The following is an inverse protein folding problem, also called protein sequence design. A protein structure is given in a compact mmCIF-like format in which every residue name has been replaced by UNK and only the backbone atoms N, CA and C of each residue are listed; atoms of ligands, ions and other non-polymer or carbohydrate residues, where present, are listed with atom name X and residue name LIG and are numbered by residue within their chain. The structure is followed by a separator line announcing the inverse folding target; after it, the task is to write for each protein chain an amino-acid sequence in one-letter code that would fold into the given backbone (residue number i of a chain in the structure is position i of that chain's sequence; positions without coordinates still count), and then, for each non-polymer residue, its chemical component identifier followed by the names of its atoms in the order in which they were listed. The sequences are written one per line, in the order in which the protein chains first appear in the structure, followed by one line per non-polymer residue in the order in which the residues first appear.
data_IF_480841946975
#
_entry.id   IF_480841946975
#
_cell.length_a   1.000
_cell.length_b   1.000
_cell.length_c   1.000
_cell.angle_alpha   90.00
_cell.angle_beta   90.00
_cell.angle_gamma   90.00
#
_symmetry.space_group_name_H-M   'P 1'
#
loop_
_entity.id
_entity.type
_entity.pdbx_description
1 polymer ?
#
# COMPACT_ATOMS: atom_id res chain seq x y z
N UNK A 1 2.20 6.01 -22.02
CA UNK A 1 3.73 5.60 -22.73
C UNK A 1 4.00 4.13 -22.59
N UNK A 2 4.46 3.48 -23.75
CA UNK A 2 4.43 2.04 -23.55
C UNK A 2 5.99 1.83 -23.26
N UNK A 3 6.09 0.30 -22.46
CA UNK A 3 7.66 0.31 -22.41
C UNK A 3 8.23 0.83 -20.50
N UNK A 4 7.51 2.38 -20.34
CA UNK A 4 7.94 2.51 -19.02
C UNK A 4 8.07 1.89 -17.77
N UNK A 5 8.98 1.89 -17.38
CA UNK A 5 9.01 1.43 -15.65
C UNK A 5 8.78 2.36 -14.83
N UNK A 6 8.29 1.92 -13.59
CA UNK A 6 7.89 2.93 -12.68
C UNK A 6 8.13 1.47 -11.29
N UNK A 7 7.54 3.07 -10.34
CA UNK A 7 7.32 2.35 -9.02
C UNK A 7 6.00 2.13 -8.64
N UNK A 8 5.18 0.79 -8.30
CA UNK A 8 4.18 0.69 -7.83
C UNK A 8 4.24 0.05 -6.40
N UNK A 9 3.12 0.86 -5.99
CA UNK A 9 3.18 0.95 -4.15
C UNK A 9 1.82 0.60 -3.91
N UNK A 10 1.27 -0.51 -4.88
CA UNK A 10 -0.07 -1.05 -4.47
C UNK A 10 -0.27 -1.83 -5.78
N UNK A 11 -1.15 -3.40 -5.47
CA UNK A 11 -1.34 -4.42 -6.52
C UNK A 11 -1.97 -3.72 -7.96
N UNK A 12 -1.64 -4.05 -8.69
CA UNK A 12 -2.14 -3.39 -9.87
C UNK A 12 -3.52 -4.16 -10.47
N UNK A 13 -4.49 -3.27 -11.13
CA UNK A 13 -5.75 -3.68 -11.53
C UNK A 13 -5.90 -5.16 -12.41
N UNK A 14 -5.14 -5.40 -13.02
CA UNK A 14 -4.82 -6.11 -13.68
C UNK A 14 -4.62 -8.03 -12.73
N UNK A 15 -3.97 -7.49 -11.95
CA UNK A 15 -3.74 -8.51 -10.91
C UNK A 15 -5.05 -9.25 -10.84
N UNK A 16 -5.17 -10.61 -10.74
CA UNK A 16 -6.29 -11.62 -10.10
C UNK A 16 -5.99 -11.77 -8.67
N UNK A 17 -6.07 -10.89 -7.57
CA UNK A 17 -5.70 -11.66 -6.66
C UNK A 17 -7.27 -11.48 -5.95
N UNK A 18 -7.70 -12.17 -5.16
CA UNK A 18 -9.05 -12.56 -4.29
C UNK A 18 -9.65 -11.51 -4.15
N UNK A 19 -8.93 -10.30 -3.40
CA UNK A 19 -9.27 -9.07 -2.79
C UNK A 19 -9.87 -7.97 -3.91
N UNK A 20 -8.91 -8.05 -4.59
CA UNK A 20 -9.10 -7.20 -5.95
C UNK A 20 -10.17 -7.78 -6.64
N UNK A 21 -10.54 -8.97 -6.74
CA UNK A 21 -12.32 -9.67 -7.46
C UNK A 21 -12.99 -9.57 -6.38
N UNK A 22 -12.73 -9.47 -5.20
CA UNK A 22 -13.88 -8.94 -4.34
C UNK A 22 -14.60 -7.55 -4.32
N UNK A 23 -13.10 -6.61 -4.46
CA UNK A 23 -13.53 -5.17 -4.52
C UNK A 23 -14.10 -5.12 -5.87
N UNK A 24 -13.94 -5.63 -6.63
CA UNK A 24 -14.86 -5.89 -8.69
C UNK A 24 -16.34 -6.16 -8.20
N UNK A 25 -16.48 -6.89 -7.58
CA UNK A 25 -18.03 -7.16 -7.15
C UNK A 25 -18.50 -6.38 -6.25
N UNK A 26 -18.10 -5.47 -5.18
CA UNK A 26 -19.20 -4.93 -4.78
C UNK A 26 -18.92 -3.34 -5.38
N UNK A 27 -17.99 -2.76 -5.79
CA UNK A 27 -17.69 -1.74 -6.81
C UNK A 27 -17.71 -1.91 -8.06
N UNK A 28 -18.98 -1.84 -9.03
CA UNK A 28 -18.43 -2.42 -10.22
C UNK A 28 -18.15 -0.71 -10.91
N UNK A 29 -17.20 -1.08 -12.15
CA UNK A 29 -17.05 -0.10 -12.93
C UNK A 29 -17.89 0.98 -13.53
N UNK A 30 -18.16 2.16 -12.83
CA UNK A 30 -18.98 3.14 -13.19
C UNK A 30 -18.74 2.96 -14.82
N UNK A 31 -19.71 3.54 -15.89
CA UNK A 31 -19.43 3.73 -16.97
C UNK A 31 -19.05 5.08 -17.41
N UNK A 32 -19.06 5.64 -16.08
CA UNK A 32 -18.37 7.25 -16.65
C UNK A 32 -17.01 7.71 -15.94
N UNK A 33 -16.37 6.41 -15.37
CA UNK A 33 -14.76 6.94 -14.43
C UNK A 33 -13.91 5.97 -15.62
N UNK A 34 -13.15 6.68 -16.16
CA UNK A 34 -11.92 5.75 -16.65
C UNK A 34 -11.37 4.55 -15.87
N UNK A 35 -11.59 3.15 -15.69
CA UNK A 35 -10.98 2.08 -14.80
C UNK A 35 -10.71 2.08 -13.38
N UNK A 36 -10.45 1.27 -12.92
CA UNK A 36 -9.70 1.12 -11.17
C UNK A 36 -8.29 1.20 -11.69
N UNK A 37 -8.06 2.50 -12.05
CA UNK A 37 -6.82 2.41 -11.73
C UNK A 37 -6.65 2.76 -10.05
N UNK A 38 -4.42 3.28 -10.09
CA UNK A 38 -3.86 3.19 -9.06
C UNK A 38 -4.76 4.10 -8.08
N UNK A 39 -5.02 5.30 -8.00
CA UNK A 39 -6.15 6.40 -7.39
C UNK A 39 -7.50 5.73 -6.83
N UNK A 40 -8.24 4.85 -7.61
CA UNK A 40 -8.90 4.28 -7.17
C UNK A 40 -9.14 2.93 -6.55
N UNK A 41 -7.69 2.31 -6.63
CA UNK A 41 -7.47 1.62 -5.54
C UNK A 41 -6.46 1.93 -4.50
N UNK A 42 -6.11 2.86 -3.91
CA UNK A 42 -5.24 4.07 -2.92
C UNK A 42 -6.67 3.85 -2.07
N UNK A 43 -7.54 4.04 -2.18
CA UNK A 43 -8.72 4.29 -0.87
C UNK A 43 -8.75 3.03 -0.51
N UNK A 44 -8.73 1.73 -1.41
CA UNK A 44 -8.94 0.48 -0.43
C UNK A 44 -8.04 0.12 0.64
N UNK A 45 -6.41 0.71 -0.15
CA UNK A 45 -5.29 0.42 0.61
C UNK A 45 -5.44 1.41 1.61
N UNK A 46 -5.81 2.35 2.32
CA UNK A 46 -5.91 2.83 2.95
C UNK A 46 -6.96 2.40 4.08
N UNK A 47 -7.68 1.98 3.80
CA UNK A 47 -9.18 1.64 3.97
C UNK A 47 -9.04 0.12 5.26
N UNK A 48 -7.95 -0.80 4.04
CA UNK A 48 -8.44 -1.96 4.64
C UNK A 48 -7.18 -2.19 5.89
N UNK A 49 -6.19 -1.66 6.16
CA UNK A 49 -5.52 -1.62 7.46
C UNK A 49 -6.06 -1.00 8.78
N UNK A 50 -6.93 -0.24 8.04
CA UNK A 50 -7.85 1.11 8.85
C UNK A 50 -9.28 -0.04 9.77
N UNK A 51 -9.80 -0.35 8.53
CA UNK A 51 -10.82 -1.61 9.10
C UNK A 51 -9.94 -3.17 10.06
N UNK A 52 -9.06 -3.08 9.49
CA UNK A 52 -8.59 -4.61 10.83
C UNK A 52 -7.92 -4.19 11.94
N UNK A 53 -7.72 -2.76 11.53
CA UNK A 53 -7.20 -1.96 13.11
C UNK A 53 -8.71 -1.68 14.32
N UNK A 54 -9.55 -1.41 13.70
CA UNK A 54 -10.85 -1.21 14.15
C UNK A 54 -11.55 -2.87 14.72
N UNK A 55 -11.42 -3.54 13.80
CA UNK A 55 -11.55 -5.00 14.23
C UNK A 55 -10.70 -5.59 15.54
N UNK A 56 -9.78 -5.29 15.47
CA UNK A 56 -8.57 -5.82 16.59
C UNK A 56 -8.88 -4.55 17.66
N UNK A 57 -9.50 -3.09 17.83
CA UNK A 57 -9.42 -2.58 18.91
C UNK A 57 -10.98 -3.56 19.59
N UNK A 58 -12.09 -3.84 19.28
CA UNK A 58 -12.43 -4.13 19.63
C UNK A 58 -14.07 -3.15 19.38
N UNK A 59 -15.01 -3.79 20.73
CA UNK A 59 -16.15 -3.08 21.16
C UNK A 59 -16.12 -1.71 21.87
N UNK A 60 -14.73 -1.69 22.83
CA UNK A 60 -14.19 -0.67 23.37
C UNK A 60 -13.30 0.09 22.84
N UNK A 61 -14.04 1.27 21.82
CA UNK A 61 -13.12 1.83 20.77
C UNK A 61 -12.73 3.21 21.51
N UNK A 62 -11.55 3.55 21.44
CA UNK A 62 -10.96 4.57 21.53
C UNK A 62 -9.43 4.82 20.58
N UNK A 63 -8.91 6.45 20.83
CA UNK A 63 -8.04 6.46 19.75
C UNK A 63 -6.68 5.46 20.35
N UNK A 64 -6.78 5.86 21.57
CA UNK A 64 -5.66 4.72 22.37
C UNK A 64 -5.86 2.82 21.86
N UNK A 65 -6.95 2.57 21.92
CA UNK A 65 -7.31 1.42 21.11
C UNK A 65 -6.95 0.81 20.31
N UNK A 66 -7.10 1.64 19.17
CA UNK A 66 -6.92 1.45 17.78
C UNK A 66 -5.56 1.98 17.14
N UNK A 67 -4.87 2.58 18.18
CA UNK A 67 -3.17 2.97 17.95
C UNK A 67 -2.94 1.47 18.31
N UNK A 68 -3.00 1.34 19.77
CA UNK A 68 -2.52 -0.05 20.28
C UNK A 68 -3.02 -1.35 19.17
N UNK A 69 -4.09 -1.27 18.53
CA UNK A 69 -4.72 -2.24 17.48
C UNK A 69 -3.74 -2.27 15.73
N UNK A 70 -3.38 -0.60 15.45
CA UNK A 70 -2.49 -1.01 14.55
C UNK A 70 -1.07 -1.14 14.64
N UNK A 71 -0.74 -0.60 16.13
CA UNK A 71 0.96 -1.24 16.54
C UNK A 71 0.73 -2.84 16.61
N UNK A 72 -0.08 -3.69 16.28
CA UNK A 72 -0.40 -4.98 16.82
C UNK A 72 0.18 -5.33 15.27
N UNK A 73 0.55 -4.84 14.11
CA UNK A 73 0.45 -5.05 12.83
C UNK A 73 2.04 -5.60 12.76
N UNK A 74 2.65 -6.89 12.14
CA UNK A 74 3.39 -7.34 11.63
C UNK A 74 3.41 -8.11 10.24
N UNK A 75 3.56 -7.22 9.12
CA UNK A 75 3.50 -7.92 8.30
C UNK A 75 2.08 -7.86 7.70
N UNK A 76 1.14 -7.13 7.82
CA UNK A 76 -0.49 -7.21 7.65
C UNK A 76 -0.10 -6.78 6.27
N UNK A 77 -0.74 -7.42 5.37
CA UNK A 77 -0.77 -7.38 3.96
C UNK A 77 -2.24 -7.48 3.03
N UNK A 78 -2.76 -6.20 2.93
CA UNK A 78 -3.77 -6.55 2.11
C UNK A 78 -3.53 -6.15 0.48
N UNK A 79 -4.05 -5.47 0.03
CA UNK A 79 -3.57 -4.61 -1.40
C UNK A 79 -2.48 -3.95 -1.81
N UNK A 80 -1.86 -3.53 -0.89
CA UNK A 80 -0.69 -3.14 -0.54
C UNK A 80 0.95 -4.11 0.05
N UNK A 81 1.79 -3.31 -0.04
CA UNK A 81 3.04 -3.77 0.78
C UNK A 81 2.79 -4.31 2.22
N UNK A 82 3.33 -5.04 2.76
CA UNK A 82 3.40 -5.86 3.64
C UNK A 82 3.58 -4.51 4.77
N UNK A 83 2.66 -4.40 5.71
CA UNK A 83 2.58 -3.19 6.77
C UNK A 83 3.16 -3.80 8.20
N UNK A 84 3.77 -3.09 9.12
CA UNK A 84 4.34 -3.23 10.16
C UNK A 84 4.24 -1.87 10.72
N UNK A 85 3.72 -1.56 11.78
CA UNK A 85 4.02 -0.88 12.42
C UNK A 85 4.26 -0.80 14.23
N UNK A 86 5.02 0.36 15.25
CA UNK A 86 5.02 0.33 16.07
C UNK A 86 5.34 1.31 16.66
N UNK A 87 5.50 1.51 17.91
CA UNK A 87 5.58 3.09 18.90
C UNK A 87 6.48 4.10 17.88
N UNK A 88 7.61 3.89 17.03
CA UNK A 88 8.55 3.90 16.76
C UNK A 88 8.73 3.95 15.51
N UNK A 89 7.47 3.04 14.63
CA UNK A 89 7.46 3.21 13.08
C UNK A 89 5.97 3.61 12.91
N UNK A 90 5.71 4.72 12.50
CA UNK A 90 4.58 5.14 12.00
C UNK A 90 4.23 4.83 10.35
N UNK A 91 5.20 4.93 10.01
CA UNK A 91 5.91 4.25 8.43
C UNK A 91 5.15 3.13 7.71
N UNK A 92 4.13 2.25 8.17
CA UNK A 92 4.19 1.05 7.85
C UNK A 92 4.79 -0.07 6.72
N UNK A 93 5.61 0.67 6.32
CA UNK A 93 6.46 0.18 4.74
C UNK A 93 6.89 1.47 4.08
N UNK A 94 8.29 1.05 3.33
CA UNK A 94 8.94 1.74 1.96
C UNK A 94 8.98 0.78 1.10
N UNK A 95 8.45 -0.48 1.26
CA UNK A 95 8.40 -0.91 -0.11
C UNK A 95 7.38 -0.83 -1.24
N UNK A 96 7.87 -1.18 -2.48
CA UNK A 96 7.68 -0.77 -3.45
C UNK A 96 7.96 -2.01 -4.55
N UNK A 97 7.04 -2.35 -5.83
CA UNK A 97 7.60 -3.47 -6.64
C UNK A 97 8.06 -2.69 -7.92
N UNK A 98 8.69 -3.27 -9.31
CA UNK A 98 8.87 -2.01 -10.40
C UNK A 98 7.80 -3.03 -11.18
N UNK A 99 7.21 -2.03 -12.17
CA UNK A 99 6.23 -2.61 -13.31
C UNK A 99 6.63 -1.75 -14.43
N UNK A 100 6.14 -2.24 -15.61
CA UNK A 100 6.58 -2.05 -17.03
C UNK A 100 5.00 -1.71 -17.29
N UNK A 101 4.63 -0.44 -18.05
CA UNK A 101 3.54 0.02 -18.81
C UNK A 101 3.53 -0.52 -20.05
N UNK A 102 2.31 -1.36 -20.36
CA UNK A 102 2.20 -2.24 -21.41
C UNK A 102 1.74 -1.54 -22.73
N UNK A 103 0.47 -0.48 -22.71
CA UNK A 103 -0.27 0.13 -23.16
C UNK A 103 -1.29 1.42 -22.86
N UNK A 104 -0.22 1.93 -21.59
CA UNK A 104 -1.17 3.19 -21.15
C UNK A 104 -2.13 2.86 -20.29
N UNK A 105 -2.56 1.68 -20.17
CA UNK A 105 -4.03 1.42 -19.16
C UNK A 105 -3.74 -0.19 -18.87
N UNK A 106 -2.81 -0.77 -19.11
CA UNK A 106 -2.06 -1.89 -18.77
C UNK A 106 -0.52 -1.52 -17.74
N UNK A 107 -0.36 -2.67 -17.01
CA UNK A 107 0.57 -2.71 -16.72
C UNK A 107 1.29 -4.20 -16.23
N UNK A 108 2.51 -4.69 -16.03
CA UNK A 108 3.20 -6.03 -15.45
C UNK A 108 3.58 -5.58 -14.40
N UNK A 109 3.71 -6.61 -13.41
CA UNK A 109 4.41 -6.44 -12.39
C UNK A 109 6.09 -7.37 -12.96
N UNK A 110 7.17 -6.31 -12.28
CA UNK A 110 8.43 -6.92 -13.15
C UNK A 110 9.15 -7.43 -11.58
N UNK A 111 9.17 -7.53 -10.47
CA UNK A 111 9.40 -7.43 -9.68
C UNK A 111 8.49 -7.90 -8.04
N UNK A 112 8.87 -8.87 -7.19
CA UNK A 112 8.48 -8.60 -5.68
C UNK A 112 8.11 -7.20 -5.01
N UNK A 113 7.97 -7.27 -4.07
CA UNK A 113 7.86 -5.86 -2.90
C UNK A 113 9.67 -5.93 -3.13
N UNK A 114 10.04 -4.51 -3.16
CA UNK A 114 11.41 -4.25 -2.25
C UNK A 114 11.48 -3.28 -1.41
N UNK A 115 12.47 -3.13 -0.71
CA UNK A 115 12.71 -1.74 0.12
C UNK A 115 13.84 -1.62 -0.82
N UNK A 116 14.31 0.10 -0.48
CA UNK A 116 15.61 0.13 -0.97
C UNK A 116 16.84 0.18 0.06
N UNK A 117 16.64 -0.44 1.16
CA UNK A 117 17.58 -0.51 1.95
C UNK A 117 18.50 0.33 2.48
N UNK A 118 17.74 1.72 2.31
CA UNK A 118 18.62 3.01 2.27
C UNK A 118 18.34 2.82 3.98
N UNK A 119 19.73 3.08 4.93
CA UNK A 119 19.70 3.75 5.93
C UNK A 119 19.30 5.52 6.32
N UNK A 120 18.05 5.56 6.10
CA UNK A 120 17.15 6.66 6.59
C UNK A 120 18.04 7.74 7.84
N UNK A 121 19.02 7.29 8.85
CA UNK A 121 19.53 7.56 9.73
C UNK A 121 20.97 8.50 9.61
N UNK A 122 21.45 7.90 8.86
CA UNK A 122 22.72 7.96 7.42
C UNK A 122 21.98 8.89 6.98
N UNK A 123 21.14 8.93 6.17
CA UNK A 123 20.93 9.80 5.14
C UNK A 123 20.38 11.24 5.79
N UNK A 124 20.08 10.85 6.80
CA UNK A 124 19.21 12.34 7.06
C UNK A 124 20.68 13.19 7.76
N UNK A 125 21.57 12.21 8.46
CA UNK A 125 22.72 12.71 9.12
C UNK A 125 23.69 13.82 8.36
N UNK A 126 23.96 12.64 7.20
CA UNK A 126 24.49 13.69 5.75
C UNK A 126 24.14 14.71 5.45
N UNK A 127 22.51 14.78 4.79
CA UNK A 127 21.40 16.03 4.82
C UNK A 127 21.29 17.13 5.94
N UNK A 128 21.75 16.61 7.03
CA UNK A 128 21.87 17.42 8.24
C UNK A 128 23.17 18.08 8.80
N UNK A 129 24.29 17.22 8.42
CA UNK A 129 25.73 17.23 8.95
C UNK A 129 26.48 17.88 7.90
N UNK A 130 26.06 18.24 6.83
CA UNK A 130 26.62 19.32 5.66
C UNK A 130 26.62 20.57 5.74
N UNK A 131 26.23 21.16 6.80
CA UNK A 131 27.07 22.29 6.62
C UNK A 131 27.96 22.74 7.62
#
# INVERSE_FOLDING_TARGET
MEGAIFAAIGELPTQPTLLLRSIGKRVPASPRKSGRGEFFLSGFRYAEPLVEGLRRAGRDLTAETLVTALESFNGFQGIGPPLTFNSDKRQGTRAAFLARSIDGERAERLTEWLESGVDIEQVIQRLEGSN
#
